data_IF_874653551845
#
_entry.id   IF_874653551845
#
_cell.length_a   1.000
_cell.length_b   1.000
_cell.length_c   1.000
_cell.angle_alpha   90.00
_cell.angle_beta   90.00
_cell.angle_gamma   90.00
#
_symmetry.space_group_name_H-M   'P 1'
#
loop_
_entity.id
_entity.type
_entity.pdbx_description
1 polymer ?
#
# COMPACT_ATOMS: atom_id res chain seq x y z
N UNK A 1 -1.23 0.96 -66.12
CA UNK A 1 -1.31 -0.74 -65.21
C UNK A 1 -0.29 -0.15 -64.10
N UNK A 2 -0.55 0.54 -63.12
CA UNK A 2 -0.29 1.00 -61.60
C UNK A 2 -1.12 0.64 -60.54
N UNK A 3 -0.87 -0.37 -60.22
CA UNK A 3 -1.65 -1.26 -58.86
C UNK A 3 -0.66 -2.35 -58.87
N UNK A 4 0.30 -2.76 -58.38
CA UNK A 4 0.30 -3.74 -57.13
C UNK A 4 1.95 -3.69 -56.41
N UNK A 5 2.00 -2.22 -55.91
CA UNK A 5 3.52 -2.06 -55.25
C UNK A 5 2.99 -1.75 -53.60
N UNK A 6 2.00 -1.06 -53.58
CA UNK A 6 1.36 -0.27 -52.48
C UNK A 6 1.11 -0.91 -51.23
N UNK A 7 1.15 -2.53 -51.42
CA UNK A 7 0.78 -3.60 -50.22
C UNK A 7 2.06 -3.86 -49.60
N UNK A 8 3.23 -3.51 -49.30
CA UNK A 8 4.12 -4.04 -48.83
C UNK A 8 4.48 -2.84 -47.96
N UNK A 9 3.96 -1.96 -47.70
CA UNK A 9 4.42 -0.65 -46.90
C UNK A 9 3.68 -0.54 -45.95
N UNK A 10 2.01 -0.75 -45.75
CA UNK A 10 1.45 -1.36 -44.71
C UNK A 10 1.79 -2.31 -43.80
N UNK A 11 2.66 -3.30 -43.91
CA UNK A 11 3.05 -4.55 -43.21
C UNK A 11 4.25 -3.47 -41.73
N UNK A 12 4.83 -2.74 -42.10
CA UNK A 12 5.78 -2.05 -41.63
C UNK A 12 5.52 -0.83 -39.96
N UNK A 13 4.06 -0.35 -40.74
CA UNK A 13 3.66 0.30 -39.48
C UNK A 13 2.59 -0.69 -38.65
N UNK A 14 2.59 -1.69 -38.14
CA UNK A 14 1.89 -2.46 -37.42
C UNK A 14 2.69 -2.48 -36.21
N UNK A 15 3.70 -2.72 -36.31
CA UNK A 15 5.01 -3.26 -35.05
C UNK A 15 5.19 -1.87 -34.29
N UNK A 16 4.51 -0.88 -34.54
CA UNK A 16 4.87 0.34 -33.89
C UNK A 16 3.60 0.51 -32.58
N UNK A 17 2.50 -0.76 -32.21
CA UNK A 17 1.59 -0.92 -31.61
C UNK A 17 1.70 -1.77 -30.50
N UNK A 18 2.85 -1.24 -29.52
CA UNK A 18 3.14 -1.42 -28.15
C UNK A 18 4.53 -0.42 -27.67
N UNK A 19 3.98 0.58 -27.71
CA UNK A 19 4.08 1.69 -26.43
C UNK A 19 3.10 2.24 -25.66
N UNK A 20 2.15 1.44 -25.20
CA UNK A 20 1.07 1.79 -23.76
C UNK A 20 2.69 2.33 -22.96
N UNK A 21 2.69 3.51 -22.82
CA UNK A 21 3.92 4.25 -22.15
C UNK A 21 3.62 3.73 -20.60
N UNK A 22 4.86 3.32 -20.15
CA UNK A 22 4.97 2.23 -19.00
C UNK A 22 4.30 2.83 -17.83
N UNK A 23 2.92 2.83 -17.54
CA UNK A 23 2.68 2.65 -16.07
C UNK A 23 3.26 2.01 -14.78
N UNK A 24 4.60 1.54 -15.83
CA UNK A 24 5.78 0.36 -14.72
C UNK A 24 6.69 1.28 -13.92
N UNK A 25 6.30 2.75 -13.69
CA UNK A 25 7.68 3.61 -12.96
C UNK A 25 6.76 3.60 -11.63
N UNK A 26 6.11 2.94 -10.98
CA UNK A 26 5.27 3.48 -9.40
C UNK A 26 5.86 1.68 -9.31
N UNK A 27 6.61 1.62 -8.22
CA UNK A 27 7.18 0.34 -7.91
C UNK A 27 6.33 -0.48 -7.41
N UNK A 28 5.62 -1.09 -8.21
CA UNK A 28 4.65 -2.48 -7.73
C UNK A 28 5.02 -2.76 -6.78
N UNK A 29 3.86 -3.27 -5.63
CA UNK A 29 3.87 -4.27 -4.53
C UNK A 29 3.12 -5.55 -5.08
N UNK A 30 4.06 -6.59 -4.77
CA UNK A 30 2.77 -7.81 -4.75
C UNK A 30 2.94 -8.90 -3.20
N UNK A 31 1.71 -9.28 -3.13
CA UNK A 31 0.81 -8.64 -4.10
C UNK A 31 -0.21 -7.36 -3.47
N UNK A 32 -0.98 -6.82 -4.33
CA UNK A 32 -1.83 -5.48 -3.89
C UNK A 32 -2.25 -5.37 -3.04
N UNK A 33 -3.32 -6.37 -2.68
CA UNK A 33 -4.18 -6.47 -1.85
C UNK A 33 -3.69 -7.65 -0.68
N UNK A 34 -4.38 -7.42 0.13
CA UNK A 34 -4.54 -8.74 1.39
C UNK A 34 -5.97 -8.90 1.95
N UNK A 35 -6.51 -10.13 2.42
CA UNK A 35 -7.84 -9.77 2.61
C UNK A 35 -7.08 -10.80 4.21
N UNK A 36 -7.53 -9.83 5.41
CA UNK A 36 -7.70 -10.82 6.64
C UNK A 36 -8.79 -11.21 7.18
N UNK A 37 -9.08 -12.59 7.55
CA UNK A 37 -9.35 -12.59 8.16
C UNK A 37 -9.17 -13.94 9.58
N UNK A 38 -10.22 -14.82 10.04
CA UNK A 38 -10.24 -15.84 11.12
C UNK A 38 -9.00 -16.50 10.43
N UNK A 39 -9.53 -17.15 9.39
CA UNK A 39 -8.97 -17.93 8.81
C UNK A 39 -7.81 -17.66 8.03
N UNK A 40 -7.46 -16.82 7.57
CA UNK A 40 -6.33 -15.76 7.26
C UNK A 40 -5.64 -14.98 7.93
N UNK A 41 -5.51 -15.05 9.19
CA UNK A 41 -4.97 -14.11 9.98
C UNK A 41 -3.50 -13.46 9.60
N UNK A 42 -3.01 -13.49 8.30
CA UNK A 42 -1.76 -13.19 8.33
C UNK A 42 -1.23 -13.03 6.83
N UNK A 43 -0.71 -12.29 6.33
CA UNK A 43 -0.13 -11.99 5.16
C UNK A 43 1.03 -11.26 4.59
N UNK A 44 1.67 -11.17 4.03
CA UNK A 44 2.58 -10.15 3.71
C UNK A 44 2.57 -10.06 2.04
N UNK A 45 3.45 -8.77 2.03
CA UNK A 45 3.81 -8.10 0.56
C UNK A 45 5.08 -6.95 0.82
N UNK A 46 5.26 -7.55 -0.52
CA UNK A 46 6.87 -6.88 -0.93
C UNK A 46 6.48 -5.74 -2.41
N UNK A 47 7.82 -4.86 -2.47
CA UNK A 47 7.92 -4.00 -3.36
C UNK A 47 9.02 -5.09 -4.57
N UNK A 48 8.20 -4.88 -5.44
CA UNK A 48 9.11 -5.63 -6.53
C UNK A 48 10.72 -5.31 -6.50
N UNK A 49 10.94 -4.02 -6.05
CA UNK A 49 12.46 -3.06 -5.94
C UNK A 49 12.12 -2.08 -5.16
N UNK A 50 14.12 -2.09 -4.22
CA UNK A 50 13.88 -1.03 -3.42
C UNK A 50 12.99 -1.08 -1.71
N UNK A 51 12.96 -0.10 -1.23
CA UNK A 51 12.78 0.44 -0.08
C UNK A 51 12.11 1.15 -0.14
N UNK A 52 10.58 1.81 0.31
CA UNK A 52 10.12 2.89 0.43
C UNK A 52 9.29 3.43 1.39
N UNK A 53 9.88 4.89 1.78
CA UNK A 53 9.13 5.26 3.13
C UNK A 53 7.31 5.55 3.07
N UNK A 54 6.66 4.74 4.10
CA UNK A 54 5.37 5.06 4.59
C UNK A 54 5.39 6.33 4.64
N UNK A 55 4.25 7.06 3.91
CA UNK A 55 3.50 8.47 4.21
C UNK A 55 2.17 8.69 4.54
N UNK A 56 1.53 7.84 4.77
CA UNK A 56 0.30 8.11 5.70
C UNK A 56 -0.57 6.26 5.51
N UNK A 57 -1.67 6.32 6.68
CA UNK A 57 -2.74 5.54 6.48
C UNK A 57 -3.96 5.72 6.17
N UNK A 58 -4.92 5.08 5.82
CA UNK A 58 -6.39 5.48 5.84
C UNK A 58 -7.30 4.13 5.81
N UNK A 59 -8.36 4.66 6.78
CA UNK A 59 -8.88 3.75 7.32
C UNK A 59 -10.56 4.45 6.87
N UNK A 60 -10.83 2.87 6.31
CA UNK A 60 -12.44 3.07 5.55
C UNK A 60 -13.19 2.39 6.42
N UNK A 61 -14.59 2.77 7.08
CA UNK A 61 -15.07 1.82 8.09
C UNK A 61 -16.72 1.43 6.73
N UNK A 62 -16.77 1.73 5.43
CA UNK A 62 -17.45 1.55 4.61
C UNK A 62 -18.77 2.56 4.52
N UNK A 63 -18.65 3.83 5.45
CA UNK A 63 -19.74 4.97 5.44
C UNK A 63 -19.17 6.08 5.33
N UNK A 64 -20.09 6.69 4.23
CA UNK A 64 -19.95 8.04 3.96
C UNK A 64 -19.41 8.99 4.80
N UNK A 65 -18.44 10.08 5.04
CA UNK A 65 -17.28 10.40 5.87
C UNK A 65 -17.12 10.20 6.98
N UNK A 66 -16.55 8.90 6.82
CA UNK A 66 -16.09 7.61 8.20
C UNK A 66 -14.86 6.92 7.79
N UNK A 67 -14.05 8.08 7.11
CA UNK A 67 -12.64 7.73 6.25
C UNK A 67 -11.56 8.45 7.66
N UNK A 68 -10.85 7.84 7.89
CA UNK A 68 -9.77 7.94 8.81
C UNK A 68 -8.44 8.22 8.46
N UNK A 69 -7.44 9.17 8.26
CA UNK A 69 -6.11 9.16 7.86
C UNK A 69 -5.41 9.99 8.67
N UNK A 70 -4.13 8.93 8.65
CA UNK A 70 -2.85 9.64 9.32
C UNK A 70 -1.76 9.86 8.27
N UNK A 71 -0.96 10.81 8.48
CA UNK A 71 0.49 11.12 7.81
C UNK A 71 1.63 10.97 8.96
N UNK A 72 2.35 9.77 8.53
CA UNK A 72 3.80 9.73 8.80
C UNK A 72 4.63 10.91 8.85
N UNK A 73 5.07 11.65 9.71
CA UNK A 73 5.81 12.56 9.75
C UNK A 73 6.73 12.57 10.13
N UNK A 74 7.69 13.31 10.22
CA UNK A 74 9.13 13.38 10.25
C UNK A 74 9.27 13.39 12.06
N UNK A 75 8.69 13.76 12.42
CA UNK A 75 8.38 14.12 14.01
C UNK A 75 7.80 12.36 14.48
N UNK A 76 7.10 11.73 14.27
CA UNK A 76 6.66 10.48 14.51
C UNK A 76 7.56 9.33 14.10
N UNK A 77 8.79 10.03 13.25
CA UNK A 77 9.85 9.08 12.99
C UNK A 77 10.98 9.06 13.81
N UNK A 78 11.22 10.78 14.56
CA UNK A 78 12.00 10.74 15.08
C UNK A 78 12.47 9.86 16.50
N UNK A 79 10.80 9.35 16.99
CA UNK A 79 10.59 8.61 18.31
C UNK A 79 10.58 7.62 18.12
N UNK A 80 11.46 6.71 18.96
CA UNK A 80 10.99 5.41 19.07
C UNK A 80 9.70 4.67 19.34
N UNK A 81 9.12 5.33 19.61
CA UNK A 81 7.48 4.87 19.88
C UNK A 81 6.34 6.38 19.95
N UNK A 82 5.31 6.22 18.96
CA UNK A 82 4.31 7.39 18.87
C UNK A 82 2.85 6.60 19.22
N UNK A 83 2.17 7.48 19.98
CA UNK A 83 1.00 6.68 20.17
C UNK A 83 -0.16 8.20 19.70
N UNK A 84 -0.60 7.69 18.52
CA UNK A 84 -1.56 8.04 17.82
C UNK A 84 -2.91 8.61 17.63
N UNK A 85 -3.63 9.50 18.61
CA UNK A 85 -5.13 9.69 18.58
C UNK A 85 -5.60 10.11 17.47
N UNK A 86 -6.30 8.93 16.55
CA UNK A 86 -7.38 9.24 15.24
C UNK A 86 -8.66 10.12 15.59
N UNK A 87 -9.23 10.39 14.51
CA UNK A 87 -10.22 11.77 14.24
C UNK A 87 -11.76 10.61 14.82
N UNK A 88 -11.82 9.24 14.87
CA UNK A 88 -12.52 8.62 15.25
C UNK A 88 -12.33 7.67 16.62
N UNK A 89 -11.78 8.40 17.45
CA UNK A 89 -11.13 8.18 18.79
C UNK A 89 -9.88 6.79 18.94
N UNK A 90 -9.56 6.29 18.12
CA UNK A 90 -9.17 5.31 18.22
C UNK A 90 -7.99 5.44 18.40
N UNK A 91 -7.02 4.20 18.53
CA UNK A 91 -5.54 4.82 18.79
C UNK A 91 -4.65 4.05 17.84
N UNK A 92 -3.50 4.01 16.98
CA UNK A 92 -2.29 3.59 16.28
C UNK A 92 -1.11 4.00 16.88
N UNK A 93 -0.38 3.07 17.48
CA UNK A 93 1.06 3.11 18.11
C UNK A 93 1.87 2.64 17.24
N UNK A 94 2.74 3.58 16.87
CA UNK A 94 3.54 3.68 15.68
C UNK A 94 5.43 3.68 16.32
N UNK A 95 6.11 2.51 16.16
CA UNK A 95 7.29 1.95 16.36
C UNK A 95 8.22 2.18 15.28
N UNK A 96 9.19 2.89 15.48
CA UNK A 96 10.25 3.65 14.81
C UNK A 96 11.60 2.98 15.23
N UNK A 97 12.96 3.19 14.23
CA UNK A 97 14.04 2.51 15.08
C UNK A 97 14.94 3.35 13.70
N UNK A 98 15.72 4.12 14.78
CA UNK A 98 16.80 5.26 13.92
C UNK A 98 15.96 5.82 12.92
N UNK A 99 14.81 6.91 13.11
CA UNK A 99 13.76 7.65 11.79
C UNK A 99 13.57 6.79 10.86
N UNK A 100 13.60 5.21 10.83
CA UNK A 100 12.61 4.02 10.45
C UNK A 100 11.63 3.68 10.53
N UNK A 101 10.39 3.15 10.58
CA UNK A 101 8.57 2.82 10.61
C UNK A 101 9.12 1.44 10.63
N UNK A 102 8.70 0.58 11.87
CA UNK A 102 8.93 -0.83 12.40
C UNK A 102 8.03 -1.59 11.80
N UNK A 103 6.97 -0.62 12.84
CA UNK A 103 5.30 -1.27 12.90
C UNK A 103 4.16 -0.73 13.53
N UNK A 104 3.37 -0.85 12.98
CA UNK A 104 2.12 -0.04 13.84
C UNK A 104 1.28 -0.74 13.92
N UNK A 105 0.57 -0.54 15.24
CA UNK A 105 -0.08 -1.38 15.79
C UNK A 105 -1.57 -0.73 16.08
N UNK A 106 -2.87 -1.46 15.24
CA UNK A 106 -4.03 -0.44 15.57
C UNK A 106 -4.70 -1.76 16.53
N UNK A 107 -5.65 -1.74 16.77
CA UNK A 107 -6.77 -2.26 17.96
C UNK A 107 -7.45 -3.84 17.20
N UNK A 108 -7.27 -3.33 15.87
CA UNK A 108 -7.38 -4.75 14.55
C UNK A 108 -6.34 -5.40 14.01
N UNK A 109 -5.35 -4.65 13.96
CA UNK A 109 -4.81 -5.29 13.05
C UNK A 109 -2.73 -5.01 13.42
N UNK A 110 -2.17 -5.49 12.86
CA UNK A 110 -0.55 -4.88 12.91
C UNK A 110 -0.09 -5.00 11.65
N UNK A 111 0.53 -4.10 11.43
CA UNK A 111 1.56 -3.84 10.12
C UNK A 111 3.04 -3.65 10.93
N UNK A 112 4.02 -4.44 10.42
CA UNK A 112 5.28 -4.84 10.61
C UNK A 112 6.20 -4.90 9.91
N UNK A 113 7.57 -4.14 9.15
CA UNK A 113 8.58 -4.55 8.29
C UNK A 113 9.34 -5.32 8.96
N UNK A 114 9.58 -6.55 7.85
CA UNK A 114 10.09 -7.84 8.33
C UNK A 114 11.04 -7.76 7.46
N UNK A 115 11.95 -7.07 6.76
CA UNK A 115 12.88 -7.05 6.07
C UNK A 115 12.90 -5.44 4.86
N UNK A 116 13.71 -5.23 4.51
CA UNK A 116 14.26 -4.24 3.55
C UNK A 116 12.61 -4.76 2.39
N UNK A 117 11.78 -3.47 2.14
CA UNK A 117 11.24 -3.80 0.97
C UNK A 117 9.44 -4.80 1.52
N UNK A 118 9.66 -5.21 2.63
CA UNK A 118 8.66 -6.48 2.93
C UNK A 118 8.07 -6.32 4.40
N UNK A 119 6.72 -6.16 4.28
CA UNK A 119 5.77 -6.31 5.52
C UNK A 119 4.99 -7.64 5.59
N UNK A 120 4.65 -7.59 6.97
CA UNK A 120 3.51 -8.30 7.49
C UNK A 120 2.63 -7.70 8.27
N UNK A 121 1.61 -8.43 7.73
CA UNK A 121 0.20 -7.59 8.16
C UNK A 121 -0.40 -9.07 9.12
N UNK A 122 -0.85 -8.30 10.70
CA UNK A 122 -1.78 -9.56 10.84
C UNK A 122 -2.79 -9.20 11.54
N UNK A 123 -3.97 -9.65 11.77
CA UNK A 123 -5.04 -9.47 12.33
C UNK A 123 -5.22 -9.80 14.04
N UNK A 124 -5.39 -9.08 14.29
CA UNK A 124 -5.79 -8.95 16.27
C UNK A 124 -6.86 -9.52 16.61
N UNK A 125 -6.44 -10.66 17.49
CA UNK A 125 -7.70 -11.67 17.94
C UNK A 125 -8.84 -11.28 19.09
N UNK A 126 -8.42 -9.49 19.60
CA UNK A 126 -8.97 -9.01 20.77
C UNK A 126 -9.86 -7.50 20.04
N UNK A 127 -10.34 -7.91 18.59
CA UNK A 127 -10.71 -6.77 17.90
C UNK A 127 -12.49 -6.45 18.98
N UNK A 128 -12.91 -5.91 20.19
CA UNK A 128 -13.69 -5.74 20.57
C UNK A 128 -14.58 -4.62 20.11
N UNK A 129 -14.13 -3.59 19.04
CA UNK A 129 -14.53 -2.67 18.52
C UNK A 129 -14.19 -3.11 16.86
N UNK A 130 -15.47 -2.13 16.65
CA UNK A 130 -15.74 -2.41 14.61
C UNK A 130 -14.97 -2.67 14.19
N UNK A 131 -14.15 -3.34 13.21
CA UNK A 131 -13.73 -3.94 12.40
C UNK A 131 -13.76 -2.84 11.00
N UNK A 132 -13.00 -2.17 10.44
CA UNK A 132 -12.64 -1.53 9.57
C UNK A 132 -13.23 -2.53 8.33
N UNK A 133 -13.78 -1.49 6.96
CA UNK A 133 -14.14 -2.38 5.83
C UNK A 133 -12.39 -2.80 5.06
N UNK A 134 -11.32 -1.47 4.93
CA UNK A 134 -10.12 -1.79 4.52
C UNK A 134 -9.42 -0.65 5.57
N UNK A 135 -8.01 -0.99 5.22
CA UNK A 135 -7.15 -0.03 5.43
C UNK A 135 -5.97 0.26 4.42
N UNK A 136 -5.52 1.08 4.20
CA UNK A 136 -4.80 1.26 3.15
C UNK A 136 -3.25 1.87 3.36
N UNK A 137 -2.38 1.60 2.66
CA UNK A 137 -1.35 1.95 3.91
C UNK A 137 -0.05 2.57 2.46
N UNK A 138 -0.17 4.07 2.39
CA UNK A 138 0.83 4.34 0.90
C UNK A 138 1.93 4.35 1.46
N UNK A 139 2.49 4.66 0.29
CA UNK A 139 4.30 4.79 0.24
C UNK A 139 4.68 5.40 -0.32
N UNK A 140 5.88 6.40 -0.63
CA UNK A 140 6.44 7.68 -1.20
C UNK A 140 7.51 6.52 -1.93
N UNK A 141 7.22 7.02 -3.01
CA UNK A 141 8.05 6.44 -4.61
C UNK A 141 8.85 7.43 -5.34
N UNK A 142 10.01 6.92 -5.89
CA UNK A 142 10.61 8.54 -6.48
C UNK A 142 9.81 8.95 -8.19
N UNK A 143 9.03 8.08 -8.11
CA UNK A 143 8.14 8.06 -9.62
C UNK A 143 6.79 8.20 -9.40
N UNK A 144 5.90 8.04 -8.30
CA UNK A 144 4.61 8.42 -7.82
C UNK A 144 4.28 7.67 -6.14
N UNK A 145 3.07 7.18 -5.77
CA UNK A 145 2.57 7.01 -4.54
C UNK A 145 1.99 5.37 -4.87
N UNK A 146 2.78 4.18 -4.24
CA UNK A 146 2.26 2.88 -4.24
C UNK A 146 1.52 2.76 -2.83
N UNK A 147 0.12 2.09 -3.25
CA UNK A 147 -0.59 1.77 -1.93
C UNK A 147 -0.86 0.28 -1.92
N UNK A 148 -0.68 -0.45 -0.42
CA UNK A 148 -1.32 -1.69 -0.56
C UNK A 148 -2.82 -0.95 0.05
N UNK A 149 -3.56 -2.07 -0.56
CA UNK A 149 -4.89 -2.29 0.22
C UNK A 149 -5.29 -3.72 1.53
N UNK A 150 -5.02 -3.67 2.55
CA UNK A 150 -5.55 -4.53 3.43
C UNK A 150 -7.23 -4.64 3.67
N UNK A 151 -7.80 -5.69 3.49
CA UNK A 151 -9.79 -5.91 3.72
C UNK A 151 -9.56 -6.59 4.45
N UNK A 152 -10.99 -6.84 5.66
CA UNK A 152 -11.60 -7.35 6.57
C UNK A 152 -12.59 -8.65 6.21
N UNK A 153 -12.83 -9.43 6.53
CA UNK A 153 -13.51 -10.54 6.73
C UNK A 153 -13.77 -11.11 7.69
#
# INVERSE_FOLDING_TARGET
MMIKRFLLFIAVILMVSCSNEDNSKIPGITPSEIELSTAHPEGFFQFIEGDYAMYEFRINYGKIDTEVSKRITKEILSKEQTVVELSDGNKATIYCKNGILQKIEFDFMTISKVQTGKYKVQLNKNSIQQVPVAIFFGFSAPDGMSNIAITFR
#
